data_IF_500503831965
#
_entry.id   IF_500503831965
#
_cell.length_a   1.000
_cell.length_b   1.000
_cell.length_c   1.000
_cell.angle_alpha   90.00
_cell.angle_beta   90.00
_cell.angle_gamma   90.00
#
_symmetry.space_group_name_H-M   'P 1'
#
loop_
_entity.id
_entity.type
_entity.pdbx_description
1 polymer ?
#
# COMPACT_ATOMS: atom_id res chain seq x y z
N UNK A 1 -4.06 -25.44 36.65
CA UNK A 1 -3.13 -24.30 35.70
C UNK A 1 -2.87 -24.17 34.47
N UNK A 2 -3.53 -22.83 33.57
CA UNK A 2 -4.22 -22.36 32.88
C UNK A 2 -2.77 -21.99 31.85
N UNK A 3 -2.20 -22.16 31.12
CA UNK A 3 -0.87 -21.46 30.76
C UNK A 3 -1.32 -20.48 29.82
N UNK A 4 -1.44 -19.26 30.75
CA UNK A 4 -0.92 -17.64 29.71
C UNK A 4 -0.36 -17.51 28.36
N UNK A 5 -1.59 -17.61 27.63
CA UNK A 5 -0.67 -16.99 26.33
C UNK A 5 -0.22 -16.13 26.19
N UNK A 6 1.30 -15.45 26.25
CA UNK A 6 1.74 -14.07 26.03
C UNK A 6 1.93 -14.39 24.60
N UNK A 7 0.68 -13.75 23.74
CA UNK A 7 0.99 -13.28 22.44
C UNK A 7 1.71 -12.06 22.82
N UNK A 8 2.84 -11.89 22.06
CA UNK A 8 3.82 -11.50 21.74
C UNK A 8 3.49 -9.86 20.83
N UNK A 9 3.18 -9.10 21.98
CA UNK A 9 2.65 -7.82 21.07
C UNK A 9 4.27 -7.42 20.70
N UNK A 10 4.50 -7.49 19.17
CA UNK A 10 5.83 -6.82 18.53
C UNK A 10 5.24 -6.00 18.39
N UNK A 11 6.77 -4.81 18.55
CA UNK A 11 6.40 -3.40 18.82
C UNK A 11 6.28 -2.97 17.37
N UNK A 12 4.88 -2.83 16.73
CA UNK A 12 4.78 -2.35 15.63
C UNK A 12 5.46 -0.78 15.64
N UNK A 13 5.67 -0.27 14.55
CA UNK A 13 6.97 0.63 14.46
C UNK A 13 5.70 2.20 14.74
N UNK A 14 6.28 3.06 15.52
CA UNK A 14 5.31 4.19 15.63
C UNK A 14 4.32 4.40 14.37
N UNK A 15 3.79 4.31 13.68
CA UNK A 15 3.00 4.32 12.49
C UNK A 15 1.07 4.89 12.57
N UNK A 16 0.98 6.24 12.86
CA UNK A 16 -0.33 6.87 12.65
C UNK A 16 -1.03 6.43 11.48
N UNK A 17 -0.65 5.69 10.55
CA UNK A 17 -1.73 5.10 9.93
C UNK A 17 -1.06 3.35 9.40
N UNK A 18 -1.82 2.38 9.55
CA UNK A 18 -1.67 1.06 8.83
C UNK A 18 -0.89 1.01 7.80
N UNK A 19 -1.61 2.19 6.45
CA UNK A 19 -0.90 2.12 5.31
C UNK A 19 -1.27 3.79 4.95
N UNK A 20 -0.57 4.59 4.41
CA UNK A 20 -0.01 5.91 3.74
C UNK A 20 -1.65 6.47 3.73
N UNK A 21 -1.92 7.76 3.97
CA UNK A 21 -3.63 7.72 4.16
C UNK A 21 -3.61 8.71 2.63
N UNK A 22 -2.81 8.93 2.11
CA UNK A 22 -2.25 9.44 0.56
C UNK A 22 -1.07 8.83 -0.28
N UNK A 23 -1.34 9.17 -1.68
CA UNK A 23 -0.21 8.77 -2.32
C UNK A 23 -0.28 10.04 -3.50
N UNK A 24 0.67 10.97 -3.61
CA UNK A 24 1.33 12.08 -4.42
C UNK A 24 0.24 13.39 -3.96
N UNK A 25 -0.33 13.34 -2.48
CA UNK A 25 -1.33 13.80 -2.26
C UNK A 25 -2.76 13.81 -2.68
N UNK A 26 -2.84 12.54 -3.25
CA UNK A 26 -4.57 11.86 -3.10
C UNK A 26 -4.43 11.34 -2.58
N UNK A 27 -6.03 11.20 -2.05
CA UNK A 27 -6.40 10.81 -0.92
C UNK A 27 -6.17 9.12 -1.21
N UNK A 28 -6.04 8.00 -0.47
CA UNK A 28 -6.02 6.72 -0.80
C UNK A 28 -7.49 5.80 0.27
N UNK A 29 -7.65 5.32 -0.47
CA UNK A 29 -9.04 4.23 0.35
C UNK A 29 -8.52 2.93 0.39
N UNK A 30 -7.66 2.34 1.36
CA UNK A 30 -7.32 0.76 1.11
C UNK A 30 -8.63 0.03 1.43
N UNK A 31 -8.30 -1.25 0.76
CA UNK A 31 -8.92 -2.45 1.73
C UNK A 31 -8.38 -3.24 3.00
N UNK A 32 -8.48 -4.16 2.99
CA UNK A 32 -8.20 -5.15 4.05
C UNK A 32 -6.87 -5.79 3.29
N UNK A 33 -6.02 -6.29 4.29
CA UNK A 33 -5.08 -7.35 3.87
C UNK A 33 -5.92 -8.50 3.55
N UNK A 34 -5.08 -9.15 2.65
CA UNK A 34 -5.58 -10.79 2.42
C UNK A 34 -4.49 -11.36 2.01
N UNK A 35 -4.43 -12.66 2.20
CA UNK A 35 -3.46 -13.36 1.12
C UNK A 35 -3.20 -13.23 0.27
N UNK A 36 -1.72 -13.00 -0.59
CA UNK A 36 -1.70 -12.50 -2.01
C UNK A 36 -2.77 -13.70 -2.86
N UNK A 37 -3.17 -14.10 -3.49
CA UNK A 37 -3.80 -15.41 -4.10
C UNK A 37 -2.59 -15.65 -5.02
N UNK A 38 -2.56 -17.45 -5.37
CA UNK A 38 -1.88 -17.57 -5.97
C UNK A 38 -1.40 -17.62 -7.44
N UNK A 39 -2.96 -15.83 -7.92
CA UNK A 39 -3.26 -15.85 -9.33
C UNK A 39 -1.66 -14.61 -9.48
N UNK A 40 -1.01 -14.61 -10.45
CA UNK A 40 0.17 -13.82 -10.97
C UNK A 40 -0.60 -12.69 -11.50
N UNK A 41 -0.14 -11.68 -10.47
CA UNK A 41 -0.13 -9.89 -10.96
C UNK A 41 1.21 -9.78 -12.22
N UNK A 42 1.11 -9.88 -13.68
CA UNK A 42 1.96 -9.88 -14.56
C UNK A 42 2.82 -8.47 -14.19
N UNK A 43 3.84 -8.46 -14.88
CA UNK A 43 4.89 -9.60 -15.28
C UNK A 43 4.64 -10.87 -14.07
N UNK A 44 5.15 -11.89 -13.95
CA UNK A 44 5.10 -13.12 -13.02
C UNK A 44 6.46 -12.60 -11.92
N UNK A 45 6.18 -12.94 -10.91
CA UNK A 45 7.52 -12.18 -9.80
C UNK A 45 8.52 -13.21 -10.21
N UNK A 46 9.56 -12.71 -10.26
CA UNK A 46 10.85 -13.46 -10.15
C UNK A 46 10.67 -14.46 -9.27
N UNK A 47 11.52 -16.00 -8.92
CA UNK A 47 11.12 -16.79 -8.13
C UNK A 47 11.72 -16.89 -6.81
N UNK A 48 12.37 -15.70 -7.01
CA UNK A 48 12.76 -15.55 -5.17
C UNK A 48 12.51 -14.04 -4.49
N UNK A 49 11.70 -13.67 -4.64
CA UNK A 49 10.99 -12.19 -4.09
C UNK A 49 11.19 -12.23 -2.65
N UNK A 50 12.41 -12.21 -2.30
CA UNK A 50 12.44 -12.49 -0.72
C UNK A 50 12.48 -10.76 0.05
N UNK A 51 11.70 -10.99 0.97
CA UNK A 51 11.60 -9.81 1.24
C UNK A 51 12.99 -9.01 1.41
N UNK A 52 13.25 -7.97 0.96
CA UNK A 52 14.30 -7.08 1.26
C UNK A 52 14.99 -6.30 2.44
N UNK A 53 14.13 -6.39 3.45
CA UNK A 53 14.11 -5.73 4.85
C UNK A 53 14.51 -7.23 5.66
N UNK A 54 14.23 -8.40 6.01
CA UNK A 54 14.16 -9.57 6.65
C UNK A 54 15.07 -10.94 6.00
N UNK A 55 14.76 -11.25 4.40
CA UNK A 55 15.24 -12.15 3.59
C UNK A 55 13.99 -13.39 3.73
N UNK A 56 12.77 -12.70 4.40
CA UNK A 56 11.93 -13.80 4.41
C UNK A 56 11.15 -14.41 3.05
N UNK A 57 11.10 -15.22 2.57
CA UNK A 57 10.40 -16.11 1.36
C UNK A 57 9.27 -16.56 1.46
N UNK A 58 8.46 -16.22 2.44
CA UNK A 58 7.12 -15.91 2.60
C UNK A 58 6.55 -15.20 1.30
N UNK A 59 4.84 -15.42 1.15
CA UNK A 59 4.74 -14.63 -0.06
C UNK A 59 3.87 -13.36 0.56
N UNK A 60 3.85 -12.15 0.36
CA UNK A 60 3.59 -11.00 0.98
C UNK A 60 1.88 -10.99 0.80
N UNK A 61 1.23 -10.67 2.10
CA UNK A 61 0.07 -9.55 2.72
C UNK A 61 -0.43 -8.87 1.61
N UNK A 62 -1.45 -9.00 0.80
CA UNK A 62 -1.81 -7.75 -0.27
C UNK A 62 -2.67 -7.08 0.34
N UNK A 63 -2.97 -5.90 0.06
CA UNK A 63 -4.06 -4.73 -0.25
C UNK A 63 -4.07 -3.49 -1.22
N UNK A 64 -5.39 -3.49 -1.53
CA UNK A 64 -5.62 -2.22 -2.71
C UNK A 64 -6.00 -1.24 -2.67
N UNK A 65 -5.37 -0.22 -2.60
CA UNK A 65 -6.06 1.26 -2.55
C UNK A 65 -6.36 1.83 -3.71
N UNK A 66 -7.43 2.55 -3.27
CA UNK A 66 -8.33 3.11 -4.52
C UNK A 66 -7.63 4.72 -4.31
N UNK A 67 -7.15 5.56 -5.36
CA UNK A 67 -6.98 6.55 -5.45
C UNK A 67 -7.83 7.52 -5.73
N UNK A 68 -8.09 8.95 -5.08
CA UNK A 68 -9.61 9.32 -5.73
C UNK A 68 -9.34 11.29 -5.42
N UNK A 69 -9.71 12.24 -6.52
CA UNK A 69 -9.79 12.93 -6.86
C UNK A 69 -11.05 14.13 -6.95
N UNK A 70 -11.00 14.90 -6.03
CA UNK A 70 -11.82 15.70 -5.90
C UNK A 70 -12.62 16.64 -7.64
N UNK A 71 -13.70 16.83 -7.96
CA UNK A 71 -13.82 16.96 -9.13
C UNK A 71 -13.66 18.78 -9.53
N UNK A 72 -13.72 19.00 -8.26
CA UNK A 72 -13.47 20.68 -8.69
C UNK A 72 -11.71 20.74 -8.81
N UNK A 73 -10.84 19.60 -8.56
CA UNK A 73 -9.17 20.02 -8.56
C UNK A 73 -8.88 18.84 -9.94
N UNK A 74 -9.94 17.98 -10.71
CA UNK A 74 -9.46 17.31 -11.73
C UNK A 74 -9.61 17.75 -12.97
N UNK A 75 -8.19 17.54 -13.70
CA UNK A 75 -8.08 17.80 -14.94
C UNK A 75 -9.06 17.44 -16.04
N UNK A 76 -9.02 18.15 -17.12
CA UNK A 76 -10.30 18.44 -17.84
C UNK A 76 -10.48 16.99 -18.48
N UNK A 77 -9.44 16.13 -19.04
CA UNK A 77 -9.82 14.53 -19.06
C UNK A 77 -10.42 13.52 -18.72
N UNK A 78 -10.33 13.90 -16.99
CA UNK A 78 -11.05 12.61 -16.22
C UNK A 78 -12.34 13.30 -15.84
N UNK A 79 -12.92 14.68 -16.16
CA UNK A 79 -14.37 15.15 -15.98
C UNK A 79 -14.91 14.67 -16.72
N UNK A 80 -14.97 13.47 -17.64
CA UNK A 80 -15.99 12.68 -18.36
C UNK A 80 -16.18 11.46 -17.30
N UNK A 81 -15.21 10.87 -16.36
CA UNK A 81 -14.99 9.68 -15.82
C UNK A 81 -16.48 9.90 -15.39
N UNK A 82 -17.26 8.46 -15.04
CA UNK A 82 -18.29 8.54 -14.22
C UNK A 82 -17.98 8.85 -12.34
N UNK A 83 -18.57 10.08 -11.88
CA UNK A 83 -18.02 10.17 -10.41
C UNK A 83 -18.54 8.98 -9.54
N UNK A 84 -17.83 8.28 -8.88
CA UNK A 84 -17.91 7.31 -7.39
C UNK A 84 -18.53 8.09 -6.64
N UNK A 85 -19.43 8.12 -6.06
CA UNK A 85 -20.23 8.83 -4.57
C UNK A 85 -19.35 10.29 -4.58
N UNK A 86 -19.45 10.66 -5.73
CA UNK A 86 -19.01 12.23 -5.93
C UNK A 86 -17.44 12.40 -6.00
N UNK A 87 -16.71 11.61 -6.02
CA UNK A 87 -15.18 11.63 -6.74
C UNK A 87 -14.85 11.21 -8.00
N UNK A 88 -13.90 11.15 -8.55
CA UNK A 88 -13.26 10.32 -9.80
C UNK A 88 -12.25 9.14 -8.91
N UNK A 89 -12.58 8.31 -8.91
CA UNK A 89 -11.28 7.12 -9.20
C UNK A 89 -10.22 7.42 -10.50
N UNK A 90 -9.09 8.23 -9.82
CA UNK A 90 -7.71 7.82 -10.93
C UNK A 90 -6.98 7.10 -11.01
N UNK A 91 -6.99 5.74 -10.19
CA UNK A 91 -5.95 5.08 -9.63
C UNK A 91 -6.16 3.41 -8.93
N UNK A 92 -5.97 2.62 -9.00
CA UNK A 92 -5.66 1.96 -7.90
C UNK A 92 -3.84 1.11 -7.67
N UNK A 93 -3.78 0.86 -6.74
CA UNK A 93 -2.40 0.98 -6.33
C UNK A 93 -2.31 -0.37 -5.34
N UNK A 94 -0.98 -0.97 -5.27
CA UNK A 94 -1.46 -2.71 -5.02
C UNK A 94 -0.38 -2.16 -3.48
N UNK A 95 -0.71 -2.51 -2.19
CA UNK A 95 0.30 -2.46 -1.09
C UNK A 95 0.74 -3.89 -0.84
N UNK A 96 2.32 -4.47 -0.48
CA UNK A 96 2.42 -5.89 -0.21
C UNK A 96 3.01 -5.55 0.71
N UNK A 97 2.75 -6.71 1.99
CA UNK A 97 3.42 -6.72 3.47
C UNK A 97 3.73 -7.38 3.34
N UNK A 98 5.43 -8.00 4.18
CA UNK A 98 5.75 -8.95 4.58
C UNK A 98 5.24 -9.66 5.77
N UNK A 99 4.82 -11.04 5.63
CA UNK A 99 4.02 -11.16 7.07
C UNK A 99 5.18 -11.59 8.39
N UNK A 100 6.59 -11.76 7.64
CA UNK A 100 7.16 -12.15 9.09
C UNK A 100 7.94 -10.62 9.77
N UNK A 101 8.12 -9.56 8.81
CA UNK A 101 8.85 -8.55 9.99
C UNK A 101 7.96 -7.16 8.94
N UNK A 102 6.69 -7.03 8.90
CA UNK A 102 5.37 -5.88 8.69
C UNK A 102 6.38 -5.24 7.63
N UNK A 103 7.37 -5.37 7.35
CA UNK A 103 7.63 -4.21 5.95
C UNK A 103 6.83 -4.27 4.59
N UNK A 104 6.14 -2.99 4.15
CA UNK A 104 5.26 -2.74 3.25
C UNK A 104 6.15 -2.35 2.03
N UNK A 105 5.73 -2.88 0.44
CA UNK A 105 6.22 -1.81 -0.34
C UNK A 105 4.72 -1.72 -0.97
N UNK A 106 4.78 -0.97 -2.11
CA UNK A 106 3.87 -0.45 -2.66
C UNK A 106 3.83 -0.77 -4.64
N UNK A 107 3.34 -1.08 -5.30
CA UNK A 107 3.02 -0.79 -6.52
C UNK A 107 2.13 0.38 -7.13
N UNK A 108 2.50 1.55 -7.55
CA UNK A 108 1.91 2.61 -8.10
C UNK A 108 1.36 2.39 -9.22
N UNK A 109 0.15 3.16 -9.66
CA UNK A 109 -0.64 3.42 -11.10
C UNK A 109 0.25 2.92 -12.73
N UNK A 110 1.65 3.45 -11.80
CA UNK A 110 2.53 3.24 -13.36
C UNK A 110 3.35 2.16 -13.22
N UNK A 111 3.03 1.44 -12.55
CA UNK A 111 3.61 -0.12 -11.85
C UNK A 111 5.20 -0.09 -11.52
N UNK A 112 5.54 1.10 -10.64
CA UNK A 112 6.99 1.43 -9.85
C UNK A 112 6.41 0.87 -8.63
N UNK A 113 7.63 0.38 -8.47
CA UNK A 113 7.82 -0.40 -6.66
C UNK A 113 8.15 0.61 -5.73
N UNK A 114 7.88 0.83 -4.86
CA UNK A 114 7.88 2.28 -3.50
C UNK A 114 8.26 1.02 -2.78
N UNK A 115 9.70 1.21 -2.06
CA UNK A 115 9.77 0.77 -0.59
C UNK A 115 9.22 2.45 0.45
N UNK A 116 8.42 1.56 0.96
CA UNK A 116 8.02 2.58 2.04
C UNK A 116 8.79 2.71 3.41
N UNK A 117 8.61 3.85 4.07
CA UNK A 117 9.69 4.82 4.93
C UNK A 117 8.58 5.10 6.20
N UNK A 118 9.22 5.13 7.31
CA UNK A 118 8.71 6.03 8.55
C UNK A 118 7.93 6.93 8.35
N UNK A 119 8.30 7.73 7.18
CA UNK A 119 7.67 9.29 6.94
C UNK A 119 6.23 8.93 6.12
N UNK A 120 6.15 7.74 5.53
CA UNK A 120 4.90 7.48 4.43
C UNK A 120 3.96 7.15 5.19
N UNK A 121 4.07 7.09 6.73
CA UNK A 121 2.44 6.40 7.61
C UNK A 121 2.09 7.82 8.47
N UNK A 122 2.31 8.66 8.21
CA UNK A 122 1.66 10.08 8.66
C UNK A 122 0.67 10.94 8.10
N UNK A 123 -0.22 11.77 8.18
CA UNK A 123 -0.99 12.43 7.49
C UNK A 123 -0.66 12.56 6.34
N UNK A 124 0.34 12.86 6.03
CA UNK A 124 0.59 13.74 4.44
C UNK A 124 0.62 12.28 3.40
N UNK A 125 0.66 10.85 3.95
CA UNK A 125 1.46 9.81 3.15
C UNK A 125 2.12 9.99 2.68
N UNK A 126 2.34 9.48 1.23
CA UNK A 126 3.40 8.89 0.55
C UNK A 126 3.53 9.98 -0.76
N UNK A 127 4.68 10.11 -0.92
CA UNK A 127 5.17 10.91 -2.14
C UNK A 127 6.29 10.66 -2.66
N UNK A 128 6.26 11.37 -4.05
CA UNK A 128 7.94 11.29 -4.60
C UNK A 128 8.61 12.18 -4.59
N UNK A 129 9.75 11.55 -3.27
CA UNK A 129 11.00 12.35 -3.25
C UNK A 129 12.02 12.23 -4.12
N UNK A 130 11.56 12.34 -5.52
CA UNK A 130 12.51 12.51 -6.48
C UNK A 130 13.90 13.59 -6.65
N UNK A 131 14.74 13.58 -6.62
CA UNK A 131 16.08 14.24 -6.31
C UNK A 131 15.73 15.66 -6.82
N UNK A 132 15.40 16.45 -6.35
CA UNK A 132 15.40 18.27 -6.79
C UNK A 132 16.46 18.65 -7.25
#
# INVERSE_FOLDING_TARGET
MAEDGHQGELELWPREHDLPPRWDGLLVQWGQWQDSPEVFICPPPKKDAECESCGSTQAPLLNFGRIWTDPSTAPRAIRKARLQRGRFLVGVISAFRCDDCGHDTVMDTNGKMWDLDDTDYTDNGSWDNGPT
#
